data_IF_080536845908
#
_entry.id   IF_080536845908
#
_cell.length_a   1.000
_cell.length_b   1.000
_cell.length_c   1.000
_cell.angle_alpha   90.00
_cell.angle_beta   90.00
_cell.angle_gamma   90.00
#
_symmetry.space_group_name_H-M   'P 1'
#
loop_
_entity.id
_entity.type
_entity.pdbx_description
1 polymer ?
#
# COMPACT_ATOMS: atom_id res chain seq x y z
N UNK A 1 47.00 -3.02 1.51
CA UNK A 1 46.47 -4.30 1.91
C UNK A 1 44.68 -4.32 1.22
N UNK A 2 44.13 -4.60 0.57
CA UNK A 2 42.86 -4.26 0.52
C UNK A 2 41.68 -4.73 1.34
N UNK A 3 41.83 -4.38 2.30
CA UNK A 3 40.47 -5.06 2.96
C UNK A 3 39.08 -5.18 2.50
N UNK A 4 38.57 -6.44 1.99
CA UNK A 4 37.42 -6.51 1.32
C UNK A 4 35.84 -5.46 1.50
N UNK A 5 35.62 -5.00 0.06
CA UNK A 5 34.59 -4.44 0.06
C UNK A 5 33.32 -5.59 0.90
N UNK A 6 32.36 -4.92 1.87
CA UNK A 6 31.16 -6.17 1.93
C UNK A 6 30.11 -5.58 0.57
N UNK A 7 30.07 -6.73 -0.22
CA UNK A 7 29.16 -6.98 -0.70
C UNK A 7 27.90 -6.35 0.14
N UNK A 8 27.07 -6.10 0.74
CA UNK A 8 25.97 -5.87 1.06
C UNK A 8 24.91 -6.30 0.34
N UNK A 9 25.02 -7.72 1.20
CA UNK A 9 23.97 -8.72 0.51
C UNK A 9 22.33 -8.09 1.00
N UNK A 10 22.16 -8.11 -0.55
CA UNK A 10 21.08 -7.77 -1.08
C UNK A 10 19.89 -8.66 0.16
N UNK A 11 18.90 -8.45 0.40
CA UNK A 11 17.66 -8.87 0.92
C UNK A 11 17.26 -10.43 -0.12
N UNK A 12 17.03 -11.25 0.55
CA UNK A 12 16.70 -12.38 -0.45
C UNK A 12 14.88 -12.24 -1.28
N UNK A 13 14.39 -11.02 -0.92
CA UNK A 13 13.10 -10.54 -1.51
C UNK A 13 13.46 -9.65 -1.97
N UNK A 14 14.68 -8.65 -2.37
CA UNK A 14 14.70 -7.39 -3.10
C UNK A 14 14.25 -7.08 -4.33
N UNK A 15 14.37 -8.24 -5.26
CA UNK A 15 14.06 -8.64 -6.38
C UNK A 15 12.53 -8.83 -7.02
N UNK A 16 12.39 -9.10 -5.48
CA UNK A 16 10.16 -9.65 -5.36
C UNK A 16 9.67 -9.02 -6.34
N UNK A 17 9.06 -9.07 -7.05
CA UNK A 17 7.50 -7.77 -7.61
C UNK A 17 6.82 -7.90 -6.58
N UNK A 18 6.81 -6.71 -5.97
CA UNK A 18 5.46 -6.29 -5.01
C UNK A 18 4.40 -5.75 -6.16
N UNK A 19 3.23 -6.03 -5.56
CA UNK A 19 1.86 -5.10 -6.19
C UNK A 19 1.32 -4.25 -5.17
N UNK A 20 1.39 -2.70 -5.94
CA UNK A 20 0.77 -1.51 -5.42
C UNK A 20 -0.71 -1.71 -5.97
N UNK A 21 -1.87 -1.84 -5.25
CA UNK A 21 -3.05 -1.41 -5.90
C UNK A 21 -4.16 -0.59 -5.15
N UNK A 22 -4.11 0.63 -5.82
CA UNK A 22 -4.93 1.57 -5.47
C UNK A 22 -6.27 0.69 -5.34
N UNK A 23 -6.65 1.54 -4.07
CA UNK A 23 -8.11 1.12 -3.55
C UNK A 23 -9.06 2.70 -3.61
N UNK A 24 -10.43 2.70 -3.87
CA UNK A 24 -11.33 3.25 -3.44
C UNK A 24 -11.97 3.00 -2.12
N UNK A 25 -11.71 3.02 -0.90
CA UNK A 25 -12.61 2.90 0.09
C UNK A 25 -13.46 3.67 0.91
N UNK A 26 -14.93 3.37 1.06
CA UNK A 26 -15.94 3.93 1.76
C UNK A 26 -16.43 3.30 2.93
N UNK A 27 -17.21 3.93 4.05
CA UNK A 27 -17.69 3.67 5.20
C UNK A 27 -17.93 2.25 4.92
N UNK A 28 -17.67 1.34 5.52
CA UNK A 28 -18.14 0.02 5.80
C UNK A 28 -18.95 -0.21 7.14
N UNK A 29 -18.36 -1.11 8.06
CA UNK A 29 -18.21 -1.51 9.35
C UNK A 29 -18.18 -0.01 10.10
N UNK A 30 -16.66 0.16 9.79
CA UNK A 30 -16.59 1.75 10.49
C UNK A 30 -16.47 2.77 9.45
N UNK A 31 -16.77 3.41 10.79
CA UNK A 31 -17.64 5.02 10.23
C UNK A 31 -16.38 5.89 9.83
N UNK A 32 -16.32 6.19 8.78
CA UNK A 32 -15.24 7.54 8.43
C UNK A 32 -15.67 9.02 9.24
N UNK A 33 -14.52 9.42 10.00
CA UNK A 33 -14.93 10.96 10.77
C UNK A 33 -15.49 11.61 9.42
N UNK A 34 -16.74 12.53 9.67
CA UNK A 34 -17.34 13.59 9.10
C UNK A 34 -16.55 14.96 9.00
N UNK A 35 -16.37 15.40 7.96
CA UNK A 35 -17.57 15.22 6.36
C UNK A 35 -16.81 14.15 5.40
N UNK A 36 -16.18 13.16 5.57
CA UNK A 36 -15.17 12.47 4.83
C UNK A 36 -16.52 10.97 4.11
N UNK A 37 -16.14 11.25 2.69
CA UNK A 37 -17.28 10.47 2.35
C UNK A 37 -16.56 9.06 1.75
N UNK A 38 -15.12 8.62 1.83
CA UNK A 38 -14.67 8.18 1.56
C UNK A 38 -12.79 8.61 1.54
N UNK A 39 -11.95 7.26 1.16
CA UNK A 39 -10.68 7.73 1.10
C UNK A 39 -9.97 7.21 -0.06
N UNK A 40 -8.95 7.48 -0.39
CA UNK A 40 -7.91 6.51 -1.48
C UNK A 40 -6.85 5.78 -0.78
N UNK A 41 -6.46 4.23 -1.06
CA UNK A 41 -5.42 4.17 0.33
C UNK A 41 -4.62 2.85 -0.85
N UNK A 42 -3.42 3.20 -1.08
CA UNK A 42 -2.64 1.92 -1.54
C UNK A 42 -2.10 0.66 -0.71
N UNK A 43 -2.25 -0.46 -1.48
CA UNK A 43 -2.24 -1.49 -0.49
C UNK A 43 -1.09 -2.52 -1.33
N UNK A 44 0.26 -2.84 -0.63
CA UNK A 44 1.16 -3.27 -0.97
C UNK A 44 1.13 -4.42 -0.75
N UNK A 45 1.18 -6.11 -1.66
CA UNK A 45 1.09 -7.41 -1.28
C UNK A 45 1.46 -7.88 -2.17
N UNK A 46 2.25 -9.54 -2.03
CA UNK A 46 2.83 -10.03 -2.83
C UNK A 46 1.66 -10.97 -3.35
N UNK A 47 1.52 -11.42 -4.84
CA UNK A 47 0.55 -12.33 -5.56
C UNK A 47 1.36 -12.76 -6.61
N UNK A 48 0.81 -13.92 -7.04
CA UNK A 48 1.25 -14.49 -8.43
C UNK A 48 0.64 -13.66 -9.61
N UNK A 49 -0.57 -13.02 -9.59
CA UNK A 49 -0.83 -12.31 -10.52
C UNK A 49 -1.68 -10.84 -10.35
N UNK A 50 -1.94 -9.85 -11.19
CA UNK A 50 -2.60 -8.45 -10.50
C UNK A 50 -4.27 -8.99 -10.18
N UNK A 51 -4.74 -10.11 -10.25
CA UNK A 51 -6.05 -10.35 -10.22
C UNK A 51 -6.08 -11.02 -8.82
N UNK A 52 -5.22 -11.55 -8.46
CA UNK A 52 -5.18 -12.61 -7.20
C UNK A 52 -4.24 -11.26 -5.85
N UNK A 53 -3.78 -10.38 -6.92
CA UNK A 53 -3.18 -9.12 -5.96
C UNK A 53 -4.64 -8.29 -5.46
N UNK A 54 -5.65 -7.88 -6.10
CA UNK A 54 -6.52 -7.13 -6.40
C UNK A 54 -7.38 -7.91 -5.28
N UNK A 55 -7.38 -9.24 -5.34
CA UNK A 55 -8.78 -10.04 -4.40
C UNK A 55 -7.76 -9.42 -2.58
N UNK A 56 -6.58 -9.83 -2.60
CA UNK A 56 -5.90 -10.42 -1.28
C UNK A 56 -5.56 -8.87 -0.99
N UNK A 57 -5.37 -7.52 -1.67
CA UNK A 57 -6.09 -6.11 -0.95
C UNK A 57 -7.52 -5.42 -0.84
N UNK A 58 -8.24 -5.81 -1.67
CA UNK A 58 -9.64 -6.31 -0.87
C UNK A 58 -9.89 -6.38 0.43
N UNK A 59 -9.69 -8.10 0.09
CA UNK A 59 -9.63 -8.87 1.86
C UNK A 59 -9.30 -8.23 2.85
N UNK A 60 -8.15 -7.44 2.40
CA UNK A 60 -7.57 -6.52 3.92
C UNK A 60 -8.11 -5.65 3.88
N UNK A 61 -8.33 -4.89 3.65
CA UNK A 61 -9.54 -3.44 3.96
C UNK A 61 -10.67 -3.89 4.53
N UNK A 62 -11.03 -5.02 3.78
CA UNK A 62 -12.79 -5.07 4.31
C UNK A 62 -12.52 -6.37 5.57
N UNK A 63 -11.13 -6.79 6.08
CA UNK A 63 -10.90 -7.15 7.28
C UNK A 63 -10.63 -5.80 8.49
N UNK A 64 -10.40 -4.86 7.96
CA UNK A 64 -10.50 -3.71 8.89
C UNK A 64 -11.28 -2.64 9.18
N UNK A 65 -12.21 -3.52 8.38
CA UNK A 65 -14.15 -3.02 8.77
C UNK A 65 -14.68 -1.88 7.36
N UNK A 66 -13.32 -1.65 6.45
CA UNK A 66 -13.57 -0.59 5.06
C UNK A 66 -14.96 -1.67 4.13
N UNK A 67 -15.46 -0.97 3.16
CA UNK A 67 -16.03 -1.30 2.42
C UNK A 67 -14.86 -0.71 0.75
N UNK A 68 -14.59 -1.71 -0.14
CA UNK A 68 -14.05 -1.33 -1.35
C UNK A 68 -15.39 -1.09 -2.51
N UNK A 69 -15.14 0.39 -3.49
CA UNK A 69 -16.60 0.63 -3.99
C UNK A 69 -16.53 -0.17 -5.14
N UNK A 70 -15.17 -0.43 -6.02
CA UNK A 70 -15.00 -0.59 -7.13
C UNK A 70 -13.72 -1.25 -7.18
N UNK A 71 -13.87 -2.35 -8.01
CA UNK A 71 -12.16 -3.11 -8.45
C UNK A 71 -11.34 -1.94 -8.94
N UNK A 72 -10.23 -2.54 -8.37
CA UNK A 72 -8.98 -1.74 -8.97
C UNK A 72 -8.56 -1.35 -10.47
N UNK A 73 -8.30 -0.57 -10.83
CA UNK A 73 -8.66 0.01 -12.47
C UNK A 73 -6.90 -0.40 -12.36
N UNK A 74 -6.28 -0.44 -11.86
CA UNK A 74 -4.84 -0.31 -12.75
C UNK A 74 -4.35 -1.10 -11.36
N UNK A 75 -3.30 -2.10 -11.22
CA UNK A 75 -2.33 -2.96 -10.17
C UNK A 75 -0.83 -2.72 -10.84
N UNK A 76 -0.24 -2.13 -10.20
CA UNK A 76 1.00 -1.52 -10.68
C UNK A 76 2.32 -2.59 -9.65
N UNK A 77 3.35 -2.52 -10.27
CA UNK A 77 4.83 -3.40 -9.31
C UNK A 77 6.06 -2.85 -9.70
N UNK A 78 6.55 -2.51 -8.24
CA UNK A 78 7.99 -2.72 -7.85
C UNK A 78 8.57 -3.88 -7.01
N UNK A 79 10.03 -3.77 -7.33
CA UNK A 79 11.22 -4.25 -6.54
C UNK A 79 10.79 -4.44 -5.45
N UNK A 80 10.65 -4.66 -4.04
CA UNK A 80 10.27 -5.05 -2.78
C UNK A 80 10.92 -4.33 -2.03
N UNK A 81 12.63 -3.58 -3.27
CA UNK A 81 14.00 -3.39 -2.27
C UNK A 81 13.55 -1.52 -2.80
N UNK A 82 13.08 -1.46 -3.70
CA UNK A 82 12.01 0.21 -4.01
C UNK A 82 11.12 0.69 -2.68
N UNK A 83 10.35 -0.20 -2.20
CA UNK A 83 9.50 -0.12 -1.04
C UNK A 83 9.84 1.77 -0.51
N UNK A 84 10.88 1.52 0.29
CA UNK A 84 11.51 2.43 0.96
C UNK A 84 11.56 4.33 0.36
N UNK A 85 12.10 4.26 -1.11
CA UNK A 85 12.21 4.83 -1.73
C UNK A 85 11.11 5.71 -2.27
N UNK A 86 9.77 4.29 -2.82
CA UNK A 86 8.54 4.48 -3.19
C UNK A 86 7.61 5.67 -2.03
N UNK A 87 7.90 5.31 -1.12
CA UNK A 87 6.66 5.55 0.31
C UNK A 87 7.47 7.36 0.29
N UNK A 88 8.78 7.31 0.67
CA UNK A 88 9.40 8.72 0.52
C UNK A 88 9.42 9.70 -0.12
N UNK A 89 9.13 9.72 -1.37
CA UNK A 89 8.66 10.05 -2.83
C UNK A 89 7.10 10.35 -2.59
N UNK A 90 6.05 9.76 -2.37
CA UNK A 90 5.22 9.99 -2.34
C UNK A 90 4.23 10.04 -1.52
N UNK A 91 4.86 10.19 -0.34
CA UNK A 91 4.31 10.50 1.25
C UNK A 91 5.60 11.26 2.10
N UNK A 92 6.14 11.42 1.76
CA UNK A 92 7.21 12.36 2.60
C UNK A 92 6.72 12.51 4.19
N UNK A 93 6.45 13.38 4.44
CA UNK A 93 5.69 13.68 5.58
C UNK A 93 5.21 12.77 6.31
N UNK A 94 4.90 11.44 5.91
CA UNK A 94 4.23 10.23 6.23
C UNK A 94 4.95 9.06 6.52
N UNK A 95 6.18 9.42 5.73
CA UNK A 95 7.32 8.26 6.24
C UNK A 95 7.43 7.22 7.14
N UNK A 96 7.79 8.20 8.43
CA UNK A 96 7.60 7.95 10.11
C UNK A 96 6.44 7.30 10.25
N UNK A 97 5.30 7.30 9.86
CA UNK A 97 4.31 6.22 10.81
C UNK A 97 4.29 4.76 9.64
N UNK A 98 4.53 4.65 8.22
CA UNK A 98 5.05 3.83 7.64
C UNK A 98 5.91 2.98 7.77
N UNK A 99 5.99 1.33 7.64
CA UNK A 99 6.78 0.20 8.17
C UNK A 99 8.32 0.84 7.23
N UNK A 100 9.46 0.70 8.15
CA UNK A 100 10.71 0.81 7.56
C UNK A 100 11.08 -0.47 6.49
N UNK A 101 11.97 -0.25 5.67
CA UNK A 101 11.99 -1.10 4.47
C UNK A 101 12.59 -2.67 4.87
N UNK A 102 13.24 -2.56 6.37
CA UNK A 102 13.18 -4.09 6.87
C UNK A 102 12.02 -4.91 7.34
N UNK A 103 11.24 -4.14 8.14
CA UNK A 103 9.31 -4.34 8.41
C UNK A 103 8.83 -4.75 7.13
N UNK A 104 8.55 -3.77 6.31
CA UNK A 104 8.37 -4.64 4.86
C UNK A 104 8.26 -5.60 4.63
N UNK A 105 9.98 -6.19 4.09
CA UNK A 105 10.23 -6.83 3.83
C UNK A 105 9.72 -8.26 5.20
N UNK A 106 9.65 -8.30 5.99
CA UNK A 106 9.27 -9.00 7.10
C UNK A 106 7.95 -9.73 6.74
N UNK A 107 6.72 -8.69 6.53
CA UNK A 107 5.39 -8.55 5.99
C UNK A 107 5.21 -9.56 4.77
N UNK A 108 6.01 -8.76 3.85
CA UNK A 108 6.40 -9.54 2.22
C UNK A 108 6.15 -10.74 2.36
N UNK A 109 7.40 -11.68 3.77
CA UNK A 109 7.87 -12.73 3.84
C UNK A 109 6.73 -13.75 4.05
N UNK A 110 5.73 -13.04 4.81
CA UNK A 110 4.87 -13.72 5.18
C UNK A 110 3.43 -13.40 4.84
N UNK A 111 3.34 -12.68 3.31
CA UNK A 111 2.17 -12.74 2.74
C UNK A 111 1.56 -11.91 3.46
N UNK A 112 1.65 -10.43 3.70
CA UNK A 112 0.68 -9.44 5.01
C UNK A 112 0.94 -8.25 3.58
N UNK A 113 -0.09 -8.00 3.55
CA UNK A 113 -0.58 -6.78 2.81
C UNK A 113 -0.22 -5.88 4.00
N UNK A 114 0.37 -4.82 3.37
CA UNK A 114 0.88 -3.40 3.92
C UNK A 114 0.42 -2.43 3.58
N UNK A 115 0.11 -1.59 3.86
CA UNK A 115 -1.07 -0.69 4.07
C UNK A 115 0.18 0.89 3.52
N UNK A 116 -0.67 1.79 2.93
CA UNK A 116 -0.09 3.10 2.52
C UNK A 116 -1.30 3.92 3.52
N UNK A 117 -0.67 5.76 3.21
CA UNK A 117 -1.49 6.81 4.32
C UNK A 117 -3.11 6.43 3.19
N UNK A 118 -4.36 6.94 4.42
CA UNK A 118 -5.66 6.89 3.95
C UNK A 118 -5.93 8.42 2.97
N UNK A 119 -5.77 8.60 2.32
CA UNK A 119 -6.24 9.78 1.99
C UNK A 119 -8.18 9.71 1.71
N UNK A 120 -8.20 10.95 2.89
CA UNK A 120 -9.76 10.91 3.36
C UNK A 120 -10.41 11.97 1.90
N UNK A 121 -11.70 12.27 1.90
CA UNK A 121 -12.13 13.21 0.94
C UNK A 121 -13.55 13.09 1.20
N UNK A 122 -14.06 14.56 0.74
CA UNK A 122 -15.09 14.67 1.23
C UNK A 122 -15.86 14.92 -0.48
N UNK A 123 -16.95 15.09 -0.91
CA UNK A 123 -18.00 15.18 -1.86
C UNK A 123 -17.62 16.47 -2.16
N UNK A 124 -17.00 17.03 -3.44
CA UNK A 124 -16.97 18.25 -3.85
C UNK A 124 -18.29 19.09 -3.86
N UNK A 125 -18.38 19.94 -2.90
CA UNK A 125 -19.33 21.24 -2.84
C UNK A 125 -20.11 20.88 -4.32
N UNK A 126 -21.19 20.79 -3.96
CA UNK A 126 -22.13 20.87 -4.93
C UNK A 126 -22.02 22.87 -5.09
N UNK A 127 -20.90 23.42 -6.20
CA UNK A 127 -21.62 24.92 -6.36
C UNK A 127 -23.23 24.48 -7.07
N UNK A 128 -24.31 24.78 -6.39
CA UNK A 128 -25.22 24.81 -6.90
C UNK A 128 -25.66 26.13 -7.50
N UNK A 129 -25.57 26.11 -9.34
CA UNK A 129 -25.94 27.56 -9.78
C UNK A 129 -27.32 27.12 -10.51
#
# INVERSE_FOLDING_TARGET
MRLFGRKEQQHPLAETPVWIVPLHVRAGLEQLPPPLIGAYVQVFCRADDPTTAAWAAIQAVEAMGYSVSENPKTVNQMPAADYDSFVSSQWPDQRAELPSQAEFYDRMAEYRSVFGPFGGYDTPASNGS
#
